data_IF_671615344859
#
_entry.id   IF_671615344859
#
_cell.length_a   1.000
_cell.length_b   1.000
_cell.length_c   1.000
_cell.angle_alpha   90.00
_cell.angle_beta   90.00
_cell.angle_gamma   90.00
#
_symmetry.space_group_name_H-M   'P 1'
#
loop_
_entity.id
_entity.type
_entity.pdbx_description
1 polymer ?
#
# COMPACT_ATOMS: atom_id res chain seq x y z
N UNK A 1 -12.22 20.29 -8.09
CA UNK A 1 -12.97 21.36 -7.03
C UNK A 1 -13.08 20.27 -5.90
N UNK A 2 -12.58 20.49 -4.62
CA UNK A 2 -12.57 19.86 -3.43
C UNK A 2 -13.32 21.04 -2.69
N UNK A 3 -14.67 21.49 -2.45
CA UNK A 3 -15.30 22.72 -2.13
C UNK A 3 -16.64 21.74 -2.11
N UNK A 4 -17.16 21.49 -1.25
CA UNK A 4 -16.75 20.97 0.40
C UNK A 4 -17.40 19.71 0.78
N UNK A 5 -16.65 19.21 2.34
CA UNK A 5 -16.73 18.26 3.10
C UNK A 5 -18.03 18.41 3.62
N UNK A 6 -19.15 18.62 3.14
CA UNK A 6 -20.40 18.83 3.74
C UNK A 6 -21.12 18.10 4.75
N UNK A 7 -20.91 16.75 4.81
CA UNK A 7 -21.62 15.76 4.98
C UNK A 7 -20.27 15.04 5.66
N UNK A 8 -18.77 15.54 6.24
CA UNK A 8 -18.43 14.54 6.59
C UNK A 8 -18.29 12.80 6.66
N UNK A 9 -18.68 12.34 5.20
CA UNK A 9 -18.82 10.83 4.77
C UNK A 9 -17.30 10.44 4.38
N UNK A 10 -17.00 9.45 4.47
CA UNK A 10 -15.92 9.07 4.40
C UNK A 10 -15.61 8.71 2.95
N UNK A 11 -16.37 8.52 2.14
CA UNK A 11 -16.89 8.59 0.57
C UNK A 11 -16.28 9.97 -0.29
N UNK A 12 -17.09 11.16 0.92
CA UNK A 12 -16.07 12.45 -0.04
C UNK A 12 -14.45 12.64 -0.13
N UNK A 13 -13.61 11.37 1.03
CA UNK A 13 -12.21 11.49 0.96
C UNK A 13 -11.72 10.48 -0.60
N UNK A 14 -13.29 9.49 -1.02
CA UNK A 14 -12.53 8.72 -2.12
C UNK A 14 -13.16 9.28 -3.87
N UNK A 15 -13.50 10.36 -3.95
CA UNK A 15 -13.64 11.00 -4.88
C UNK A 15 -12.47 11.06 -5.64
N UNK A 16 -12.80 10.48 -7.29
CA UNK A 16 -11.25 10.83 -7.93
C UNK A 16 -10.15 9.99 -7.40
N UNK A 17 -9.76 9.41 -6.72
CA UNK A 17 -8.97 8.51 -6.27
C UNK A 17 -8.57 7.66 -7.23
N UNK A 18 -7.20 6.95 -7.24
CA UNK A 18 -7.30 5.72 -8.46
C UNK A 18 -7.96 4.69 -7.65
N UNK A 19 -8.22 3.36 -8.16
CA UNK A 19 -8.62 2.39 -8.20
C UNK A 19 -7.17 1.52 -7.05
N UNK A 20 -7.31 0.95 -5.91
CA UNK A 20 -5.99 0.22 -4.99
C UNK A 20 -5.62 -1.17 -6.43
N UNK A 21 -4.24 -0.78 -6.82
CA UNK A 21 -3.88 -1.87 -7.19
C UNK A 21 -2.63 -2.63 -6.46
N UNK A 22 -2.64 -3.72 -6.44
CA UNK A 22 -2.43 -5.16 -5.83
C UNK A 22 -1.11 -4.56 -6.18
N UNK A 23 0.30 -4.78 -5.61
CA UNK A 23 1.55 -4.99 -5.70
C UNK A 23 1.88 -6.39 -4.85
N UNK A 24 2.73 -7.63 -5.41
CA UNK A 24 2.95 -8.69 -4.71
C UNK A 24 4.18 -8.73 -4.04
N UNK A 25 4.29 -9.09 -2.77
CA UNK A 25 5.05 -8.71 -1.81
C UNK A 25 6.55 -9.79 -2.33
N UNK A 26 6.31 -10.76 -3.51
CA UNK A 26 7.84 -11.38 -4.19
C UNK A 26 8.35 -10.48 -5.42
N UNK A 27 7.29 -9.43 -5.69
CA UNK A 27 8.37 -8.41 -6.47
C UNK A 27 9.52 -7.46 -6.21
N UNK A 28 10.35 -7.00 -7.03
CA UNK A 28 11.78 -6.76 -6.56
C UNK A 28 11.44 -5.12 -6.14
N UNK A 29 12.74 -4.86 -5.48
CA UNK A 29 13.17 -3.35 -5.37
C UNK A 29 12.91 -2.63 -6.65
N UNK A 30 13.46 -3.12 -7.66
CA UNK A 30 13.94 -2.46 -9.25
C UNK A 30 12.50 -2.27 -9.63
N UNK A 31 11.01 -3.49 -10.19
CA UNK A 31 9.95 -3.06 -10.19
C UNK A 31 9.40 -2.14 -9.29
N UNK A 32 9.38 -2.15 -8.33
CA UNK A 32 8.67 -0.84 -7.35
C UNK A 32 9.20 0.34 -7.73
N UNK A 33 10.64 0.75 -7.29
CA UNK A 33 10.68 1.93 -8.14
C UNK A 33 10.47 2.34 -9.30
N UNK A 34 10.43 1.70 -10.25
CA UNK A 34 9.81 2.16 -11.72
C UNK A 34 8.11 2.28 -11.67
N UNK A 35 7.15 1.59 -10.60
CA UNK A 35 5.98 1.44 -10.16
C UNK A 35 5.78 2.89 -9.62
N UNK A 36 6.37 3.17 -8.49
CA UNK A 36 7.04 4.46 -7.36
C UNK A 36 6.93 5.59 -8.12
N UNK A 37 8.06 5.61 -9.29
CA UNK A 37 8.06 6.65 -10.54
C UNK A 37 7.01 7.09 -10.98
N UNK A 38 6.30 5.96 -11.44
CA UNK A 38 5.20 6.55 -12.19
C UNK A 38 3.81 6.83 -11.35
N UNK A 39 3.81 6.26 -9.90
CA UNK A 39 2.50 6.51 -9.55
C UNK A 39 2.59 8.09 -8.44
N UNK A 40 1.24 8.85 -8.72
CA UNK A 40 1.18 10.22 -8.33
C UNK A 40 1.36 9.88 -6.73
N UNK A 41 1.29 8.90 -6.36
CA UNK A 41 0.86 8.76 -4.99
C UNK A 41 2.64 8.77 -4.26
N UNK A 42 3.63 8.25 -5.25
CA UNK A 42 4.68 7.82 -4.78
C UNK A 42 4.89 6.65 -3.78
N UNK A 43 4.05 5.60 -3.44
CA UNK A 43 3.94 4.89 -2.71
C UNK A 43 2.73 4.23 -3.74
N UNK A 44 2.82 2.29 -3.20
CA UNK A 44 2.39 1.59 -3.76
C UNK A 44 2.28 0.43 -1.98
N UNK A 45 1.01 -0.10 -2.33
CA UNK A 45 0.25 -1.34 -1.17
C UNK A 45 0.62 -2.77 -1.80
N UNK A 46 1.75 -3.12 -0.70
CA UNK A 46 2.24 -4.16 -0.64
C UNK A 46 0.70 -5.85 -0.30
N UNK A 47 1.22 -7.00 -1.12
CA UNK A 47 0.26 -7.30 -0.89
C UNK A 47 0.86 -9.07 -1.06
N UNK A 48 0.43 -10.22 -0.51
CA UNK A 48 0.55 -11.70 -0.48
C UNK A 48 -0.25 -12.02 -2.07
N UNK A 49 0.22 -12.71 -2.55
CA UNK A 49 -0.25 -13.79 -3.53
C UNK A 49 -1.42 -14.56 -3.19
N UNK A 50 -2.50 -14.35 -4.22
CA UNK A 50 -3.67 -15.16 -3.66
C UNK A 50 -3.71 -16.46 -3.86
N UNK A 51 -4.40 -17.40 -2.51
CA UNK A 51 -3.50 -18.94 -2.47
C UNK A 51 -4.35 -19.61 -3.16
N UNK A 52 -6.17 -19.09 -3.84
CA UNK A 52 -6.73 -19.83 -4.45
C UNK A 52 -6.78 -19.26 -5.71
N UNK A 53 -6.43 -19.68 -6.70
CA UNK A 53 -7.29 -19.23 -8.08
C UNK A 53 -9.05 -19.87 -8.38
N UNK A 54 -9.86 -18.99 -8.49
CA UNK A 54 -11.16 -19.51 -8.63
C UNK A 54 -11.84 -19.17 -7.57
N UNK A 55 -12.11 -18.99 -6.80
CA UNK A 55 -12.85 -18.40 -5.40
C UNK A 55 -12.71 -16.85 -5.46
N UNK A 56 -14.05 -16.37 -5.07
CA UNK A 56 -14.39 -15.43 -5.39
C UNK A 56 -13.98 -14.56 -3.47
N UNK A 57 -12.92 -13.73 -3.98
CA UNK A 57 -12.31 -13.38 -2.21
C UNK A 57 -13.22 -12.61 -1.65
N UNK A 58 -13.61 -12.64 -0.49
CA UNK A 58 -14.39 -11.72 0.77
C UNK A 58 -13.09 -10.30 1.03
N UNK A 59 -13.50 -9.28 1.29
CA UNK A 59 -13.15 -8.72 1.85
C UNK A 59 -12.14 -8.55 2.97
N UNK A 60 -12.28 -9.40 3.93
CA UNK A 60 -11.51 -10.02 4.76
C UNK A 60 -10.48 -10.80 4.40
N UNK A 61 -11.02 -11.31 3.58
CA UNK A 61 -9.65 -12.41 2.66
C UNK A 61 -8.70 -11.68 2.13
N UNK A 62 -9.30 -10.54 1.72
CA UNK A 62 -8.49 -9.21 1.20
C UNK A 62 -7.38 -8.77 1.94
N UNK A 63 -8.14 -8.33 3.33
CA UNK A 63 -7.47 -7.38 4.19
C UNK A 63 -6.17 -8.20 4.72
N UNK A 64 -6.53 -9.77 5.00
CA UNK A 64 -5.61 -10.57 5.21
C UNK A 64 -4.30 -10.39 4.30
N UNK A 65 -4.13 -10.72 3.62
CA UNK A 65 -3.14 -10.63 2.18
C UNK A 65 -2.50 -9.07 2.50
N UNK A 66 -3.20 -8.10 2.40
CA UNK A 66 -2.43 -6.93 2.67
C UNK A 66 -1.07 -7.08 4.00
N UNK A 67 -0.19 -6.38 3.06
CA UNK A 67 1.50 -6.51 4.28
C UNK A 67 1.19 -5.43 4.90
N UNK A 68 1.55 -3.99 4.02
CA UNK A 68 1.99 -2.84 4.28
C UNK A 68 1.74 -1.72 3.26
N UNK A 69 2.30 -0.15 3.30
CA UNK A 69 2.42 0.30 2.36
C UNK A 69 4.04 0.59 1.80
N UNK A 70 4.76 0.56 1.03
CA UNK A 70 6.13 0.74 0.38
C UNK A 70 6.25 1.90 -0.10
N UNK A 71 6.68 3.56 0.27
CA UNK A 71 6.64 4.42 -0.43
C UNK A 71 8.19 4.74 -0.90
N UNK A 72 8.52 5.98 -1.50
CA UNK A 72 10.05 6.05 -1.97
C UNK A 72 11.34 6.26 -0.96
N UNK A 73 10.70 6.58 0.63
CA UNK A 73 11.53 6.55 1.49
C UNK A 73 12.47 5.79 2.10
N UNK A 74 11.52 4.38 2.09
CA UNK A 74 11.75 2.83 2.87
C UNK A 74 12.45 2.76 1.57
N UNK A 75 12.48 3.01 0.51
CA UNK A 75 12.98 2.40 -0.40
C UNK A 75 15.04 3.25 -0.41
N UNK A 76 14.43 4.40 -0.09
CA UNK A 76 15.87 4.69 -0.21
C UNK A 76 16.77 4.80 1.28
N UNK A 77 16.07 4.42 2.34
CA UNK A 77 16.61 3.73 3.47
C UNK A 77 16.63 2.59 3.54
N UNK A 78 16.24 1.36 2.50
CA UNK A 78 16.48 0.35 2.32
C UNK A 78 18.40 0.40 1.65
N UNK A 79 18.22 1.02 0.77
CA UNK A 79 19.63 0.90 -0.47
C UNK A 79 20.37 1.75 0.39
N UNK A 80 20.25 2.94 1.63
CA UNK A 80 21.20 2.87 2.06
C UNK A 80 21.68 2.21 3.20
N UNK A 81 21.73 1.05 3.47
CA UNK A 81 21.96 0.21 3.98
C UNK A 81 23.66 -0.37 3.51
N UNK A 82 24.48 -0.62 4.52
CA UNK A 82 26.18 -0.79 3.94
C UNK A 82 25.70 -2.00 2.79
N UNK A 83 24.93 -3.21 3.58
CA UNK A 83 24.94 -4.18 2.43
C UNK A 83 24.28 -4.19 1.14
N UNK A 84 23.65 -3.27 0.94
CA UNK A 84 23.05 -2.78 -0.41
C UNK A 84 23.95 -2.19 -1.31
N UNK A 85 24.83 -1.14 -0.56
CA UNK A 85 25.73 -0.53 -0.95
C UNK A 85 27.37 -1.00 -1.62
N UNK A 86 27.66 -2.55 -1.03
CA UNK A 86 28.91 -3.63 -1.28
C UNK A 86 27.86 -4.21 -2.78
N UNK A 87 26.33 -4.70 -2.82
CA UNK A 87 26.22 -5.62 -3.74
C UNK A 87 24.94 -5.09 -4.08
N UNK A 88 24.71 -3.35 -5.20
CA UNK A 88 23.81 -3.15 -5.60
C UNK A 88 22.55 -3.71 -6.55
N UNK A 89 23.17 -5.00 -7.49
CA UNK A 89 22.52 -5.77 -8.11
C UNK A 89 22.00 -7.03 -7.47
N UNK A 90 22.33 -7.25 -6.47
CA UNK A 90 21.64 -7.94 -5.69
C UNK A 90 20.53 -7.05 -4.94
N UNK A 91 20.70 -5.99 -4.26
CA UNK A 91 19.93 -5.13 -3.22
C UNK A 91 18.50 -4.93 -4.76
N UNK A 92 18.80 -4.40 -5.69
CA UNK A 92 17.78 -3.94 -6.63
C UNK A 92 16.99 -5.53 -7.00
N UNK A 93 17.63 -6.86 -6.63
CA UNK A 93 16.57 -7.78 -6.70
C UNK A 93 15.84 -8.21 -5.39
N UNK A 94 16.02 -7.58 -4.03
CA UNK A 94 15.46 -7.68 -3.43
C UNK A 94 14.05 -8.28 -3.58
N UNK A 95 13.38 -9.38 -2.83
CA UNK A 95 11.82 -8.70 -2.74
C UNK A 95 11.06 -8.11 -2.05
N UNK A 96 9.93 -7.25 -2.35
CA UNK A 96 9.90 -6.10 -1.38
C UNK A 96 9.29 -6.77 -0.15
N UNK A 97 8.85 -7.55 0.01
CA UNK A 97 8.70 -7.99 1.37
C UNK A 97 9.43 -7.98 2.56
N UNK A 98 11.11 -7.84 2.46
CA UNK A 98 12.15 -7.40 2.99
C UNK A 98 11.84 -6.20 3.25
N UNK A 99 11.64 -5.22 2.73
CA UNK A 99 11.46 -3.57 2.88
C UNK A 99 10.50 -3.15 3.40
N UNK A 100 9.55 -3.93 2.94
CA UNK A 100 8.37 -2.61 3.65
C UNK A 100 7.76 -3.36 4.74
N UNK A 101 7.48 -2.49 5.82
CA UNK A 101 7.16 -2.85 7.16
C UNK A 101 5.62 -3.33 7.16
N UNK A 102 5.32 -4.16 7.80
CA UNK A 102 4.12 -5.05 7.88
C UNK A 102 3.52 -4.30 9.21
N UNK A 103 2.10 -4.00 8.51
CA UNK A 103 1.17 -3.32 9.05
C UNK A 103 -0.08 -3.02 8.70
N UNK A 104 -0.95 -4.02 9.17
CA UNK A 104 -2.59 -4.46 8.50
C UNK A 104 -3.53 -3.99 8.41
N UNK A 105 -2.69 -3.40 9.78
CA UNK A 105 -4.27 -1.61 9.48
C UNK A 105 -4.00 -0.56 9.07
N UNK A 106 -3.09 0.01 8.43
CA UNK A 106 -3.05 0.50 7.31
C UNK A 106 -4.49 0.44 6.16
N UNK A 107 -4.31 -0.16 6.24
CA UNK A 107 -5.63 -0.93 5.26
C UNK A 107 -7.11 -1.56 5.89
N UNK A 108 -8.60 -0.22 5.74
CA UNK A 108 -9.09 -0.72 6.40
C UNK A 108 -10.33 -0.90 4.96
N UNK A 109 -11.43 -1.54 5.16
CA UNK A 109 -12.48 -1.34 4.36
C UNK A 109 -13.72 -0.66 4.91
N UNK A 110 -14.06 0.55 4.37
CA UNK A 110 -15.21 1.46 5.07
C UNK A 110 -16.36 1.39 3.63
N UNK A 111 -17.46 1.18 4.41
CA UNK A 111 -18.38 1.68 3.91
C UNK A 111 -18.76 3.16 3.50
N UNK A 112 -18.82 3.70 2.67
CA UNK A 112 -18.98 5.30 1.95
C UNK A 112 -19.72 5.92 2.43
N UNK A 113 -20.50 5.54 2.88
CA UNK A 113 -21.41 6.16 3.63
C UNK A 113 -21.55 7.10 5.55
N UNK A 114 -20.10 5.84 5.66
CA UNK A 114 -19.63 5.97 6.97
C UNK A 114 -19.30 7.60 7.50
N UNK A 115 -19.79 7.88 7.82
CA UNK A 115 -19.44 9.69 8.99
C UNK A 115 -18.27 9.48 9.39
N UNK A 116 -17.67 10.66 9.36
CA UNK A 116 -16.16 10.64 9.96
C UNK A 116 -16.60 11.88 11.63
N UNK A 117 -16.90 11.26 12.74
CA UNK A 117 -16.85 11.89 13.83
C UNK A 117 -15.43 12.73 14.41
N UNK A 118 -15.87 14.10 15.20
CA UNK A 118 -15.17 14.81 15.33
C UNK A 118 -14.30 14.17 16.21
N UNK A 119 -14.56 13.32 17.35
CA UNK A 119 -14.22 12.87 18.67
C UNK A 119 -13.96 11.24 18.35
N UNK A 120 -13.58 10.66 16.90
CA UNK A 120 -13.16 9.38 17.35
C UNK A 120 -11.51 8.90 17.67
N UNK A 121 -11.66 8.95 18.74
CA UNK A 121 -10.54 8.14 19.09
C UNK A 121 -10.17 6.73 18.52
N UNK A 122 -9.64 6.40 17.46
CA UNK A 122 -9.16 5.49 16.96
C UNK A 122 -8.46 4.51 17.48
N UNK A 123 -9.09 3.20 17.84
CA UNK A 123 -8.41 2.29 18.05
C UNK A 123 -8.32 1.19 17.30
#
# INVERSE_FOLDING_TARGET
>A
MASVFLYHVVGDLTVGKPELVEFPETETVESAIRVIGESAEGSIPIWKRRSHVGVMEKSEMRQQRFVGILNSLDIVAFLARDACLVDQEKAMKTPVSEVVVPNNSLLREVDPATRTAADATWK
#
